data_IF_424170781967
#
_entry.id   IF_424170781967
#
_cell.length_a   1.000
_cell.length_b   1.000
_cell.length_c   1.000
_cell.angle_alpha   90.00
_cell.angle_beta   90.00
_cell.angle_gamma   90.00
#
_symmetry.space_group_name_H-M   'P 1'
#
loop_
_entity.id
_entity.type
_entity.pdbx_description
1 polymer ?
#
# COMPACT_ATOMS: atom_id res chain seq x y z
N UNK A 1 2.68 36.63 25.47
CA UNK A 1 2.10 36.21 24.74
C UNK A 1 2.82 35.37 23.87
N UNK A 2 4.11 34.06 24.36
CA UNK A 2 4.94 33.25 23.86
C UNK A 2 4.96 31.66 24.19
N UNK A 3 3.34 31.70 25.87
CA UNK A 3 3.44 30.21 25.71
C UNK A 3 2.62 29.72 24.92
N UNK A 4 1.94 30.08 23.84
CA UNK A 4 0.82 29.48 23.40
C UNK A 4 1.25 29.21 22.10
N UNK A 5 1.95 29.24 21.40
CA UNK A 5 3.35 28.83 20.26
C UNK A 5 4.38 27.70 20.43
N UNK A 6 4.38 27.31 22.08
CA UNK A 6 5.09 25.63 22.48
C UNK A 6 4.00 24.83 22.51
N UNK A 7 2.95 25.25 22.91
CA UNK A 7 1.98 23.59 22.90
C UNK A 7 1.72 23.59 21.33
N UNK A 8 1.32 24.68 20.30
CA UNK A 8 0.87 24.42 18.63
C UNK A 8 1.93 23.20 18.44
N UNK A 9 3.30 23.23 18.53
CA UNK A 9 4.76 22.66 17.71
C UNK A 9 4.48 21.38 18.63
N UNK A 10 4.13 21.18 19.49
CA UNK A 10 4.12 19.65 20.64
C UNK A 10 2.66 18.94 19.82
N UNK A 11 1.72 18.98 19.61
CA UNK A 11 0.67 18.58 19.18
C UNK A 11 0.64 18.44 17.32
N UNK A 12 1.73 19.51 16.75
CA UNK A 12 1.83 18.91 15.48
C UNK A 12 2.45 17.89 14.92
N UNK A 13 3.59 17.64 15.47
CA UNK A 13 4.85 16.58 15.72
C UNK A 13 4.14 15.21 16.14
N UNK A 14 3.44 14.60 16.48
CA UNK A 14 3.18 12.93 16.24
C UNK A 14 3.84 12.45 15.10
N UNK A 15 5.17 12.07 15.05
CA UNK A 15 5.66 10.98 13.96
C UNK A 15 4.50 9.68 14.01
N UNK A 16 3.85 9.92 12.67
CA UNK A 16 2.84 8.47 12.41
C UNK A 16 3.46 7.41 13.28
N UNK A 17 2.46 6.79 13.90
CA UNK A 17 2.75 5.37 15.03
C UNK A 17 2.56 4.28 13.57
N UNK A 18 3.57 3.26 13.58
CA UNK A 18 3.88 2.25 13.00
C UNK A 18 2.71 1.30 12.40
N UNK A 19 1.24 1.40 13.38
CA UNK A 19 0.07 0.99 13.92
C UNK A 19 -0.73 2.02 12.47
N UNK A 20 -0.29 3.28 12.90
CA UNK A 20 -1.62 3.84 11.95
C UNK A 20 -0.92 3.78 11.09
N UNK A 21 -0.44 3.48 10.29
CA UNK A 21 0.43 3.07 8.58
C UNK A 21 0.19 1.77 7.83
N UNK A 22 -0.46 1.51 8.65
CA UNK A 22 -0.57 0.03 7.76
C UNK A 22 -1.49 -0.04 7.14
N UNK A 23 -2.09 -0.35 6.06
CA UNK A 23 -3.20 -0.31 4.97
C UNK A 23 -3.69 -1.41 4.48
N UNK A 24 -5.18 -1.32 4.60
CA UNK A 24 -5.82 -2.60 3.76
C UNK A 24 -5.60 -2.45 2.05
N UNK A 25 -5.11 -3.91 1.75
CA UNK A 25 -5.14 -3.78 0.42
C UNK A 25 -5.94 -3.34 -0.61
N UNK A 26 -6.96 -3.71 -0.43
CA UNK A 26 -8.17 -3.39 -1.53
C UNK A 26 -8.48 -1.88 -1.33
N UNK A 27 -8.50 -1.53 -0.38
CA UNK A 27 -8.76 0.30 0.21
C UNK A 27 -7.82 0.92 -0.51
N UNK A 28 -6.75 0.76 -0.30
CA UNK A 28 -5.57 1.47 -1.06
C UNK A 28 -5.45 1.44 -2.60
N UNK A 29 -5.32 0.27 -2.96
CA UNK A 29 -5.70 -0.16 -4.38
C UNK A 29 -6.73 0.46 -5.35
N UNK A 30 -7.79 0.69 -4.19
CA UNK A 30 -9.30 1.93 -5.33
C UNK A 30 -8.71 3.35 -5.36
N UNK A 31 -8.11 4.10 -4.05
CA UNK A 31 -7.63 5.12 -3.90
C UNK A 31 -6.40 5.57 -5.60
N UNK A 32 -5.78 4.14 -5.25
CA UNK A 32 -4.66 4.43 -6.22
C UNK A 32 -5.37 4.39 -7.70
N UNK A 33 -6.28 3.70 -7.94
CA UNK A 33 -6.75 3.55 -9.15
C UNK A 33 -8.00 4.87 -9.62
N UNK A 34 -8.88 5.68 -8.53
CA UNK A 34 -9.03 7.06 -8.63
C UNK A 34 -7.96 7.86 -8.98
N UNK A 35 -6.63 7.68 -8.03
CA UNK A 35 -5.31 8.98 -8.70
C UNK A 35 -5.72 8.59 -9.93
N UNK A 36 -5.51 8.16 -11.03
CA UNK A 36 -5.57 7.81 -12.47
C UNK A 36 -6.60 8.93 -13.16
N UNK A 37 -7.36 9.22 -12.01
CA UNK A 37 -8.66 10.32 -13.10
C UNK A 37 -8.16 11.94 -12.35
N UNK A 38 -7.77 11.70 -10.95
CA UNK A 38 -6.99 12.68 -10.68
C UNK A 38 -6.44 14.25 -11.39
N UNK A 39 -6.36 15.58 -10.92
CA UNK A 39 -6.12 16.43 -11.66
C UNK A 39 -4.15 15.85 -11.22
N UNK A 40 -3.48 16.60 -12.20
CA UNK A 40 -1.95 16.02 -12.03
C UNK A 40 -1.28 16.97 -10.54
N UNK A 41 -0.52 16.53 -10.58
CA UNK A 41 0.69 16.68 -9.02
C UNK A 41 -0.67 15.95 -7.94
N UNK A 42 -1.33 15.31 -7.89
CA UNK A 42 -1.91 14.78 -6.49
C UNK A 42 -1.18 13.52 -6.29
N UNK A 43 -0.94 13.75 -4.70
CA UNK A 43 -0.27 12.71 -4.01
C UNK A 43 -1.73 12.08 -3.34
N UNK A 44 -0.84 11.24 -2.38
CA UNK A 44 -1.39 10.12 -1.87
C UNK A 44 -0.91 10.76 -0.07
N UNK A 45 -2.09 10.19 0.96
CA UNK A 45 -1.37 10.44 2.15
C UNK A 45 -2.54 9.52 2.91
N UNK A 46 -1.83 8.95 3.76
CA UNK A 46 -2.15 7.88 4.99
C UNK A 46 -2.88 8.40 6.49
N UNK A 47 -3.49 8.16 6.98
CA UNK A 47 -4.31 9.10 8.04
C UNK A 47 -5.54 7.58 8.17
N UNK A 48 -5.03 7.69 9.80
CA UNK A 48 -5.96 6.23 10.52
C UNK A 48 -6.19 5.23 9.44
N UNK A 49 -4.85 4.36 9.24
CA UNK A 49 -4.90 2.88 8.29
C UNK A 49 -5.48 3.65 7.21
N UNK A 50 -5.98 4.32 6.54
CA UNK A 50 -6.96 4.59 5.33
C UNK A 50 -5.63 5.46 4.37
N UNK A 51 -5.58 4.88 3.52
CA UNK A 51 -5.05 6.07 1.96
C UNK A 51 -5.92 6.81 1.04
N UNK A 52 -5.70 8.30 1.38
CA UNK A 52 -6.61 9.23 0.64
C UNK A 52 -5.78 9.60 -0.51
N UNK A 53 -6.40 10.07 -1.33
CA UNK A 53 -6.12 11.41 -2.55
C UNK A 53 -5.76 12.52 -1.87
N UNK A 54 -4.96 13.31 -2.32
CA UNK A 54 -5.01 14.77 -1.72
C UNK A 54 -4.57 15.61 -3.45
N UNK A 55 -5.48 15.96 -3.75
CA UNK A 55 -5.61 16.83 -4.59
C UNK A 55 -4.47 18.42 -3.86
N UNK A 56 -4.04 18.96 -5.16
CA UNK A 56 -3.18 19.94 -5.11
C UNK A 56 -3.80 21.45 -4.78
N UNK A 57 -3.13 21.90 -3.38
CA UNK A 57 -3.26 22.71 -3.00
C UNK A 57 -2.51 23.93 -2.61
N UNK A 58 -3.14 25.24 -3.15
CA UNK A 58 -2.27 26.49 -3.24
C UNK A 58 -1.18 26.87 -2.65
N UNK A 59 -1.48 27.13 -1.23
CA UNK A 59 -0.81 27.42 -0.21
C UNK A 59 0.38 26.91 0.01
N UNK A 60 1.47 27.51 0.32
CA UNK A 60 2.84 27.28 -0.01
C UNK A 60 3.67 26.52 1.15
N UNK A 61 3.01 27.53 2.25
CA UNK A 61 4.14 27.40 3.23
C UNK A 61 3.99 26.53 4.28
N UNK A 62 3.09 25.91 4.55
CA UNK A 62 2.17 25.07 5.54
C UNK A 62 2.52 23.39 4.29
N UNK A 63 2.11 23.77 3.19
CA UNK A 63 3.04 22.67 1.92
C UNK A 63 4.15 21.81 1.89
N UNK A 64 5.25 22.61 2.44
CA UNK A 64 6.71 22.06 2.15
C UNK A 64 6.48 21.06 3.60
N UNK A 65 6.41 20.90 4.98
CA UNK A 65 6.41 20.60 5.99
C UNK A 65 5.37 18.91 5.85
N UNK A 66 4.23 19.56 5.42
CA UNK A 66 3.39 18.41 4.71
C UNK A 66 3.90 17.65 3.19
N UNK A 67 4.76 17.90 2.73
CA UNK A 67 4.63 17.19 1.11
C UNK A 67 6.14 16.91 1.90
N UNK A 68 7.08 16.66 2.67
CA UNK A 68 7.76 15.99 3.59
C UNK A 68 7.20 14.56 3.84
N UNK A 69 6.23 14.61 4.30
CA UNK A 69 5.11 13.65 5.04
C UNK A 69 4.42 12.24 4.00
N UNK A 70 4.00 13.15 3.05
CA UNK A 70 3.60 12.79 2.01
C UNK A 70 4.22 11.75 1.04
N UNK A 71 5.56 12.08 1.09
CA UNK A 71 6.51 11.44 0.30
C UNK A 71 6.84 9.96 0.99
N UNK A 72 7.01 9.86 2.53
CA UNK A 72 7.22 9.09 3.11
C UNK A 72 6.27 7.71 3.04
N UNK A 73 4.54 8.57 3.01
CA UNK A 73 3.88 7.23 2.78
C UNK A 73 3.89 6.76 1.49
N UNK A 74 4.70 6.94 0.02
CA UNK A 74 4.56 5.63 -0.43
C UNK A 74 5.65 4.30 -0.03
N UNK A 75 6.40 4.45 0.80
CA UNK A 75 7.17 3.16 1.06
C UNK A 75 6.39 2.51 1.73
N UNK A 76 5.26 2.38 2.24
CA UNK A 76 3.88 1.60 2.90
C UNK A 76 3.27 1.19 1.76
N UNK A 77 3.16 1.26 0.88
CA UNK A 77 2.36 0.64 -0.52
C UNK A 77 2.95 -0.64 -1.35
N UNK A 78 4.54 -1.03 -0.48
CA UNK A 78 4.79 -2.31 -0.93
C UNK A 78 3.68 -3.25 -0.57
N UNK A 79 3.63 -3.54 0.46
CA UNK A 79 2.62 -4.01 1.44
C UNK A 79 1.31 -4.36 0.67
N UNK A 80 0.75 -3.23 0.18
CA UNK A 80 -0.76 -3.40 -0.47
C UNK A 80 -0.12 -4.25 -1.95
N UNK A 81 0.51 -3.47 -2.64
CA UNK A 81 0.53 -4.37 -3.93
C UNK A 81 1.05 -5.88 -3.99
N UNK A 82 1.87 -6.20 -2.91
CA UNK A 82 2.12 -7.41 -2.84
C UNK A 82 0.82 -8.46 -1.87
N UNK A 83 0.57 -7.57 -0.90
CA UNK A 83 -0.89 -8.67 -0.57
C UNK A 83 -1.61 -8.29 -1.59
N UNK A 84 -2.53 -7.39 -2.26
CA UNK A 84 -3.75 -7.46 -3.14
C UNK A 84 -3.25 -8.30 -4.03
N UNK A 85 -2.57 -8.52 -4.69
CA UNK A 85 -2.06 -9.38 -5.68
C UNK A 85 -2.17 -11.39 -4.85
N UNK A 86 -1.99 -11.35 -3.75
CA UNK A 86 -2.52 -12.36 -3.16
C UNK A 86 -3.98 -12.77 -2.72
N UNK A 87 -4.24 -12.06 -2.12
CA UNK A 87 -5.87 -12.12 -1.03
C UNK A 87 -6.95 -12.12 -1.57
N UNK A 88 -6.71 -10.74 -3.13
CA UNK A 88 -7.88 -9.91 -3.72
C UNK A 88 -8.33 -11.05 -5.22
N UNK A 89 -7.83 -12.13 -5.02
CA UNK A 89 -7.18 -13.02 -6.78
C UNK A 89 -9.01 -13.62 -6.84
N UNK A 90 -9.66 -13.71 -5.86
CA UNK A 90 -11.37 -13.69 -6.17
C UNK A 90 -11.81 -12.89 -6.69
N UNK A 91 -11.80 -11.34 -6.92
CA UNK A 91 -12.48 -10.07 -7.26
C UNK A 91 -11.96 -10.52 -9.00
N UNK A 92 -11.31 -11.76 -9.78
CA UNK A 92 -11.50 -12.37 -11.11
C UNK A 92 -12.81 -12.75 -11.13
N UNK A 93 -13.29 -13.43 -10.57
CA UNK A 93 -14.84 -14.11 -10.59
C UNK A 93 -15.61 -12.70 -10.94
N UNK A 94 -15.92 -11.24 -10.53
CA UNK A 94 -16.87 -10.26 -10.52
C UNK A 94 -16.30 -9.56 -12.13
N UNK A 95 -17.30 -10.25 -12.80
CA UNK A 95 -17.27 -10.03 -14.65
C UNK A 95 -18.46 -8.82 -14.99
N UNK A 96 -17.89 -7.88 -15.67
CA UNK A 96 -18.75 -7.29 -16.55
C UNK A 96 -19.37 -8.12 -17.55
N UNK A 97 -21.31 -7.87 -17.23
CA UNK A 97 -22.11 -8.45 -18.58
C UNK A 97 -21.48 -8.70 -20.00
N UNK A 98 -21.45 -7.45 -20.31
CA UNK A 98 -20.59 -6.74 -21.32
C UNK A 98 -19.94 -6.96 -22.20
N UNK A 99 -18.99 -7.60 -21.24
CA UNK A 99 -17.40 -7.44 -21.62
C UNK A 99 -16.66 -9.03 -20.65
N UNK A 100 -16.65 -10.19 -20.85
CA UNK A 100 -16.35 -11.71 -20.80
C UNK A 100 -14.46 -11.57 -19.88
N UNK A 101 -14.07 -10.25 -20.94
CA UNK A 101 -12.70 -9.94 -20.85
C UNK A 101 -11.85 -9.44 -19.48
N UNK A 102 -13.08 -8.39 -19.42
CA UNK A 102 -12.60 -7.44 -18.31
C UNK A 102 -14.12 -7.92 -16.65
N UNK A 103 -12.40 -7.90 -16.29
CA UNK A 103 -13.11 -8.49 -14.40
C UNK A 103 -12.67 -7.27 -13.12
N UNK A 104 -13.16 -7.22 -12.27
CA UNK A 104 -12.66 -6.27 -11.53
C UNK A 104 -11.04 -5.90 -11.04
N UNK A 105 -10.95 -7.31 -10.81
CA UNK A 105 -9.13 -7.49 -10.51
C UNK A 105 -8.14 -6.78 -11.74
N UNK A 106 -8.55 -7.19 -12.89
CA UNK A 106 -7.79 -6.71 -13.70
C UNK A 106 -8.19 -4.90 -14.33
N UNK A 107 -9.46 -4.45 -13.57
CA UNK A 107 -9.58 -3.10 -14.04
C UNK A 107 -9.34 -2.26 -12.98
N UNK A 108 -9.22 -3.04 -11.75
CA UNK A 108 -8.03 -2.33 -10.90
C UNK A 108 -6.71 -2.14 -10.97
N UNK A 109 -6.52 -3.12 -11.46
CA UNK A 109 -4.71 -3.28 -11.93
C UNK A 109 -4.63 -2.46 -12.50
N UNK A 110 -5.06 -2.35 -14.35
CA UNK A 110 -4.92 -1.46 -15.11
C UNK A 110 -4.89 0.21 -14.54
N UNK A 111 -6.03 0.47 -13.87
CA UNK A 111 -6.68 1.79 -13.42
C UNK A 111 -5.41 1.83 -11.74
N UNK A 112 -5.23 1.53 -11.22
CA UNK A 112 -4.02 1.97 -10.36
C UNK A 112 -2.55 1.88 -10.58
N UNK A 113 -2.15 1.02 -12.01
CA UNK A 113 -1.41 1.47 -12.55
C UNK A 113 -1.11 2.14 -13.44
N UNK A 114 -2.43 2.90 -14.08
CA UNK A 114 -2.17 4.22 -14.56
C UNK A 114 -1.99 5.45 -13.41
N UNK A 115 -2.61 5.16 -12.56
CA UNK A 115 -2.38 5.82 -10.61
C UNK A 115 -1.04 5.97 -10.40
N UNK A 116 -0.02 4.61 -10.25
CA UNK A 116 1.04 4.95 -9.98
C UNK A 116 2.40 5.76 -11.53
N UNK A 117 2.14 5.19 -12.34
CA UNK A 117 2.68 6.64 -13.53
C UNK A 117 1.77 8.22 -13.07
N UNK A 118 0.64 8.18 -12.50
CA UNK A 118 0.25 10.14 -12.38
C UNK A 118 1.43 10.39 -11.04
N UNK A 119 1.60 9.21 -10.04
CA UNK A 119 2.34 9.68 -8.96
C UNK A 119 4.06 9.67 -9.55
N UNK A 120 4.70 8.96 -10.29
CA UNK A 120 6.01 9.11 -11.00
C UNK A 120 5.97 10.80 -11.65
N UNK A 121 5.27 10.67 -12.07
CA UNK A 121 4.55 12.62 -12.92
C UNK A 121 4.71 13.32 -11.83
N UNK A 122 4.09 13.14 -10.86
CA UNK A 122 4.13 14.03 -9.34
C UNK A 122 5.42 13.98 -8.68
N UNK A 123 6.30 13.13 -8.36
CA UNK A 123 7.24 12.52 -7.84
C UNK A 123 8.69 13.49 -8.98
N UNK A 124 8.44 13.26 -10.48
CA UNK A 124 9.66 13.40 -11.11
C UNK A 124 10.89 14.20 -10.77
N UNK A 125 10.46 15.31 -10.48
CA UNK A 125 11.24 16.66 -9.74
C UNK A 125 11.64 16.82 -8.22
N UNK A 126 11.62 15.49 -7.35
CA UNK A 126 12.07 15.34 -6.40
C UNK A 126 13.32 14.52 -5.97
N UNK A 127 13.81 15.31 -5.45
CA UNK A 127 15.03 15.43 -4.63
C UNK A 127 15.17 14.37 -4.35
N UNK A 128 14.55 13.06 -3.95
CA UNK A 128 14.80 12.06 -3.80
C UNK A 128 14.57 10.91 -4.55
N UNK A 129 15.40 10.27 -5.08
CA UNK A 129 15.15 9.42 -6.80
C UNK A 129 15.04 8.17 -5.99
N UNK A 130 15.09 7.43 -5.04
CA UNK A 130 14.44 6.11 -4.51
C UNK A 130 13.07 6.44 -4.54
N UNK A 131 12.35 7.53 -4.63
CA UNK A 131 10.53 7.43 -4.54
C UNK A 131 10.35 6.99 -5.64
N UNK A 132 11.40 7.81 -7.19
CA UNK A 132 11.02 6.83 -8.26
C UNK A 132 11.17 5.52 -8.77
N UNK A 133 12.05 5.27 -8.20
CA UNK A 133 12.81 3.65 -8.25
C UNK A 133 11.63 2.80 -7.64
N UNK A 134 11.68 3.46 -6.36
CA UNK A 134 10.11 2.59 -5.79
C UNK A 134 9.14 2.67 -6.29
N UNK A 135 8.55 3.14 -6.70
CA UNK A 135 7.45 3.33 -8.19
C UNK A 135 7.14 2.85 -9.07
N UNK A 136 8.15 2.50 -9.80
CA UNK A 136 8.71 1.77 -11.00
C UNK A 136 9.08 0.54 -10.54
N UNK A 137 8.84 -0.17 -9.28
CA UNK A 137 9.34 -1.38 -8.66
C UNK A 137 8.14 -1.78 -8.01
N UNK A 138 7.25 -0.83 -7.23
CA UNK A 138 5.32 -1.11 -7.47
C UNK A 138 4.77 -1.47 -8.88
N UNK A 139 4.92 -0.69 -9.93
CA UNK A 139 4.47 -0.62 -10.89
C UNK A 139 4.83 -2.44 -11.49
N UNK A 140 6.49 -2.84 -11.11
CA UNK A 140 6.62 -4.18 -11.48
C UNK A 140 6.14 -5.33 -10.99
N UNK A 141 6.15 -5.34 -9.47
CA UNK A 141 5.23 -5.82 -8.70
C UNK A 141 3.51 -6.79 -8.91
N UNK A 142 3.15 -5.15 -8.88
CA UNK A 142 1.45 -5.11 -9.67
C UNK A 142 1.15 -5.75 -10.84
N UNK A 143 1.92 -5.91 -11.60
CA UNK A 143 1.66 -6.44 -13.09
C UNK A 143 2.55 -7.93 -13.10
N UNK A 144 3.61 -8.43 -12.38
CA UNK A 144 3.87 -9.95 -12.31
C UNK A 144 2.86 -10.60 -11.70
N UNK A 145 2.98 -11.50 -12.34
CA UNK A 145 1.88 -13.02 -11.75
C UNK A 145 2.73 -13.09 -10.28
N UNK A 146 2.12 -13.54 -9.30
CA UNK A 146 3.36 -14.07 -8.08
C UNK A 146 3.54 -15.23 -8.49
N UNK A 147 4.93 -14.73 -8.84
CA UNK A 147 6.55 -15.53 -9.10
C UNK A 147 6.34 -16.07 -7.54
N UNK A 148 6.84 -17.33 -7.43
CA UNK A 148 6.99 -17.43 -5.81
C UNK A 148 8.23 -16.64 -4.69
N UNK A 149 8.06 -16.57 -3.60
CA UNK A 149 8.41 -16.00 -2.69
C UNK A 149 9.64 -15.99 -2.53
N UNK A 150 10.94 -15.44 -3.10
CA UNK A 150 12.29 -15.17 -2.65
C UNK A 150 12.59 -13.91 -2.91
N UNK A 151 12.13 -12.64 -2.46
CA UNK A 151 12.32 -11.64 -2.52
C UNK A 151 11.46 -10.61 -1.02
N UNK A 152 12.14 -11.34 -0.09
CA UNK A 152 12.06 -10.64 1.31
C UNK A 152 12.57 -10.30 2.11
N UNK A 153 14.18 -9.86 2.15
CA UNK A 153 15.38 -9.82 2.82
C UNK A 153 16.25 -8.97 1.60
N UNK A 154 16.34 -7.70 1.32
CA UNK A 154 17.57 -6.81 1.21
C UNK A 154 16.90 -5.75 1.42
N UNK A 155 15.93 -5.18 2.07
CA UNK A 155 15.62 -3.50 2.43
C UNK A 155 15.96 -3.24 3.70
N UNK A 156 16.18 -3.98 4.78
CA UNK A 156 16.31 -3.43 6.43
C UNK A 156 17.21 -3.17 6.86
N UNK A 157 18.30 -2.80 6.42
CA UNK A 157 19.76 -2.98 6.67
C UNK A 157 20.52 -2.28 5.89
N UNK A 158 20.51 -1.01 5.49
CA UNK A 158 21.60 -0.61 5.32
C UNK A 158 22.00 1.10 6.09
N UNK A 159 22.23 1.02 7.65
CA UNK A 159 22.63 2.10 8.30
C UNK A 159 23.36 1.42 9.67
N UNK A 160 24.36 1.49 9.54
CA UNK A 160 25.84 1.37 10.34
C UNK A 160 27.06 0.91 9.26
N UNK A 161 27.65 1.86 9.92
CA UNK A 161 29.00 2.04 9.30
C UNK A 161 29.93 1.08 9.99
N UNK A 162 30.76 0.26 9.62
CA UNK A 162 32.11 0.11 10.08
C UNK A 162 33.20 -0.41 8.80
N UNK A 163 34.24 -0.04 9.06
CA UNK A 163 35.59 -0.55 8.77
C UNK A 163 36.12 -2.10 9.29
N UNK A 164 36.51 -3.15 8.73
CA UNK A 164 37.79 -3.70 8.65
C UNK A 164 37.89 -4.51 7.49
N UNK A 165 38.97 -4.80 6.36
CA UNK A 165 40.16 -5.33 6.94
C UNK A 165 40.12 -6.68 6.22
N UNK A 166 41.08 -7.13 5.17
CA UNK A 166 41.87 -8.17 4.44
C UNK A 166 41.72 -9.71 4.81
N UNK A 167 42.29 -10.34 3.73
CA UNK A 167 42.18 -11.93 3.88
C UNK A 167 41.26 -13.04 3.50
N UNK A 168 41.26 -14.05 2.74
CA UNK A 168 42.21 -14.83 1.97
C UNK A 168 41.64 -16.04 2.10
N UNK A 169 41.55 -16.92 1.09
CA UNK A 169 42.09 -18.44 0.56
C UNK A 169 40.80 -19.18 1.30
N UNK A 170 39.99 -20.04 -0.27
CA UNK A 170 40.46 -21.05 -0.80
C UNK A 170 39.91 -22.07 0.20
N UNK A 171 39.24 -23.09 0.40
CA UNK A 171 39.13 -24.57 0.50
C UNK A 171 37.91 -25.77 0.27
N UNK A 172 37.88 -26.50 -0.54
CA UNK A 172 37.12 -27.35 -0.72
C UNK A 172 36.80 -28.48 -0.22
N UNK A 173 35.01 -28.97 0.26
CA UNK A 173 35.47 -30.19 -0.03
C UNK A 173 33.56 -30.34 0.56
N UNK A 174 33.48 -31.77 -0.21
CA UNK A 174 32.18 -32.01 -0.56
C UNK A 174 31.52 -33.67 0.63
N UNK A 175 30.29 -33.58 0.62
CA UNK A 175 29.19 -35.12 0.71
C UNK A 175 29.06 -35.56 2.30
N UNK A 176 28.53 -35.33 2.69
CA UNK A 176 27.28 -36.84 3.11
C UNK A 176 26.37 -36.59 4.56
N UNK A 177 25.15 -36.97 3.82
CA UNK A 177 24.13 -37.75 4.67
C UNK A 177 24.18 -37.94 6.20
N UNK A 178 23.38 -37.87 6.85
CA UNK A 178 22.54 -38.63 7.61
C UNK A 178 20.85 -38.61 8.39
N UNK A 179 20.10 -38.92 8.33
CA UNK A 179 18.77 -39.27 8.83
C UNK A 179 19.03 -39.01 10.42
N UNK A 180 17.96 -38.49 10.62
CA UNK A 180 17.37 -38.50 12.23
C UNK A 180 16.02 -38.32 12.78
N UNK A 181 15.48 -39.19 13.06
CA UNK A 181 13.49 -39.19 13.55
C UNK A 181 13.80 -38.43 14.55
N UNK A 182 12.90 -37.31 14.95
CA UNK A 182 12.81 -36.95 16.36
C UNK A 182 11.53 -35.96 16.08
N UNK A 183 10.62 -36.23 16.90
CA UNK A 183 8.84 -35.32 17.15
C UNK A 183 8.90 -34.22 17.02
N UNK A 184 7.20 -33.64 16.86
CA UNK A 184 7.93 -32.29 16.72
C UNK A 184 7.13 -31.62 17.98
N UNK A 185 9.01 -30.97 18.70
CA UNK A 185 8.47 -30.45 19.60
C UNK A 185 7.45 -28.56 19.48
N UNK A 186 6.32 -28.73 19.86
CA UNK A 186 5.41 -27.89 19.69
C UNK A 186 6.45 -26.58 20.61
N UNK A 187 6.81 -25.28 19.18
CA UNK A 187 8.01 -24.32 19.24
C UNK A 187 6.43 -23.35 19.92
N UNK A 188 6.63 -22.68 21.05
CA UNK A 188 5.91 -21.88 21.87
C UNK A 188 6.46 -20.44 20.89
N UNK A 189 6.18 -20.17 20.54
CA UNK A 189 6.72 -18.94 19.64
C UNK A 189 6.43 -18.73 18.39
N UNK A 190 5.47 -19.20 17.46
CA UNK A 190 4.89 -18.37 16.44
C UNK A 190 4.15 -17.21 16.28
N UNK A 191 5.37 -16.41 16.08
CA UNK A 191 4.33 -14.86 16.33
C UNK A 191 3.34 -14.90 15.31
N UNK A 192 2.45 -13.93 15.63
CA UNK A 192 1.38 -13.76 15.04
C UNK A 192 1.51 -13.85 13.64
N UNK A 193 0.64 -14.21 12.82
CA UNK A 193 0.50 -14.42 11.17
C UNK A 193 0.21 -13.16 10.67
N UNK A 194 0.69 -12.38 10.49
CA UNK A 194 0.26 -11.14 9.72
C UNK A 194 -0.40 -11.51 8.44
N UNK A 195 -0.07 -12.65 7.89
CA UNK A 195 -0.85 -12.36 6.56
C UNK A 195 -2.37 -13.59 6.50
N UNK A 196 -2.25 -14.41 7.82
CA UNK A 196 -3.36 -14.61 8.24
C UNK A 196 -4.60 -13.90 8.91
N UNK A 197 -3.91 -12.37 9.21
CA UNK A 197 -4.78 -11.46 9.90
C UNK A 197 -5.34 -10.66 8.65
N UNK A 198 -4.57 -10.48 7.44
CA UNK A 198 -4.78 -9.76 6.67
C UNK A 198 -5.92 -10.78 5.68
N UNK A 199 -5.84 -11.95 5.54
CA UNK A 199 -6.83 -12.64 4.57
C UNK A 199 -8.15 -12.78 5.71
N UNK A 200 -8.19 -12.29 6.36
CA UNK A 200 -9.62 -11.86 7.20
C UNK A 200 -10.21 -10.78 6.99
N UNK A 201 -9.35 -9.75 6.54
CA UNK A 201 -10.05 -8.78 6.31
C UNK A 201 -11.10 -8.60 5.31
N UNK A 202 -10.45 -9.37 4.26
CA UNK A 202 -11.12 -9.06 3.14
C UNK A 202 -12.27 -10.01 2.97
N UNK A 203 -12.69 -10.30 4.01
CA UNK A 203 -14.52 -10.66 4.15
C UNK A 203 -15.16 -9.13 4.43
N UNK A 204 -14.52 -8.35 4.77
CA UNK A 204 -15.10 -6.67 5.09
C UNK A 204 -16.01 -6.12 4.31
N UNK A 205 -16.14 -6.62 2.86
CA UNK A 205 -16.74 -6.26 1.43
C UNK A 205 -17.89 -7.25 1.26
N UNK A 206 -19.25 -6.38 1.30
CA UNK A 206 -20.30 -7.19 0.67
C UNK A 206 -20.11 -7.43 -1.18
N UNK A 207 -20.70 -8.16 -1.63
CA UNK A 207 -20.61 -8.31 -3.05
C UNK A 207 -21.27 -6.85 -3.70
N UNK A 208 -22.66 -6.15 -2.87
CA UNK A 208 -23.10 -4.90 -3.12
C UNK A 208 -22.14 -4.11 -3.48
N UNK A 209 -20.74 -3.62 -2.46
CA UNK A 209 -19.96 -3.09 -2.43
C UNK A 209 -19.18 -3.41 -3.34
N UNK A 210 -18.44 -4.29 -3.82
CA UNK A 210 -17.37 -4.66 -4.89
C UNK A 210 -18.04 -4.41 -5.94
N UNK A 211 -19.59 -4.57 -6.49
CA UNK A 211 -20.51 -4.15 -7.74
C UNK A 211 -20.39 -2.49 -7.52
N UNK A 212 -20.63 -1.95 -6.75
CA UNK A 212 -20.63 -0.22 -6.67
C UNK A 212 -18.88 -0.08 -7.00
N UNK A 213 -17.78 0.14 -6.51
CA UNK A 213 -16.76 -0.04 -6.76
C UNK A 213 -16.26 -0.64 -8.41
N UNK A 214 -16.88 -1.65 -8.36
CA UNK A 214 -16.38 -1.90 -9.89
C UNK A 214 -17.54 -1.04 -11.22
N UNK A 215 -18.14 -1.19 -10.96
CA UNK A 215 -19.03 0.29 -11.75
C UNK A 215 -19.01 1.62 -11.78
N UNK A 216 -18.26 2.24 -10.73
CA UNK A 216 -18.21 3.34 -10.56
C UNK A 216 -17.00 3.64 -11.04
N UNK A 217 -15.48 2.69 -11.15
CA UNK A 217 -14.68 2.62 -12.26
C UNK A 217 -14.72 3.02 -13.47
N UNK A 218 -15.30 1.76 -13.60
CA UNK A 218 -16.23 2.00 -15.55
C UNK A 218 -16.63 3.26 -15.78
N UNK A 219 -17.63 3.77 -14.77
CA UNK A 219 -18.17 5.45 -14.89
C UNK A 219 -17.23 6.55 -15.21
N UNK A 220 -15.96 6.69 -14.26
CA UNK A 220 -14.94 6.89 -14.87
C UNK A 220 -13.38 6.78 -15.78
N UNK A 221 -13.79 5.55 -16.06
CA UNK A 221 -13.02 5.04 -17.24
C UNK A 221 -14.29 5.80 -18.45
N UNK A 222 -15.52 6.08 -18.72
CA UNK A 222 -16.59 6.51 -19.71
C UNK A 222 -16.44 8.03 -19.46
N UNK A 223 -16.12 8.76 -18.28
CA UNK A 223 -16.71 10.36 -18.02
C UNK A 223 -15.68 10.73 -16.88
N UNK A 224 -14.24 10.79 -17.84
CA UNK A 224 -13.30 11.12 -16.36
C UNK A 224 -13.42 13.05 -15.96
N UNK A 225 -14.06 13.86 -16.42
CA UNK A 225 -14.48 14.60 -16.33
C UNK A 225 -14.86 14.91 -14.49
N UNK A 226 -15.72 13.88 -14.68
CA UNK A 226 -16.77 13.81 -13.40
C UNK A 226 -16.36 13.14 -12.20
N UNK A 227 -14.14 13.31 -12.51
CA UNK A 227 -13.32 13.03 -11.22
C UNK A 227 -14.11 12.97 -9.90
N UNK A 228 -14.74 14.09 -9.64
CA UNK A 228 -14.53 14.81 -7.85
C UNK A 228 -16.22 14.16 -8.04
N UNK A 229 -17.38 14.07 -8.35
CA UNK A 229 -18.87 13.96 -8.14
C UNK A 229 -18.44 12.61 -7.48
N UNK A 230 -18.09 11.29 -8.78
CA UNK A 230 -17.46 10.00 -8.61
C UNK A 230 -16.88 9.89 -7.48
N UNK A 231 -15.47 10.39 -7.45
CA UNK A 231 -14.48 10.28 -6.01
C UNK A 231 -15.40 10.37 -4.62
N UNK A 232 -16.11 11.56 -4.56
CA UNK A 232 -16.47 11.88 -3.27
C UNK A 232 -17.68 10.99 -2.67
N UNK A 233 -18.64 10.56 -3.96
CA UNK A 233 -19.64 9.43 -4.35
C UNK A 233 -19.08 7.86 -3.46
N UNK A 234 -18.41 7.62 -4.22
CA UNK A 234 -17.50 6.45 -3.66
C UNK A 234 -17.14 6.21 -2.43
N UNK A 235 -16.06 7.62 -1.83
CA UNK A 235 -15.58 7.29 -0.28
C UNK A 235 -16.44 7.57 0.65
N UNK A 236 -18.04 8.40 0.23
CA UNK A 236 -18.61 8.39 1.27
C UNK A 236 -19.53 6.99 1.21
N UNK A 237 -19.66 6.06 0.39
CA UNK A 237 -20.32 5.10 0.70
C UNK A 237 -19.32 4.23 1.14
N UNK A 238 -18.20 4.02 0.88
CA UNK A 238 -17.28 2.99 1.74
C UNK A 238 -16.54 3.70 2.86
N UNK A 239 -17.38 5.02 3.87
CA UNK A 239 -16.90 5.29 4.87
C UNK A 239 -16.99 4.51 5.76
N UNK A 240 -18.39 3.27 6.26
CA UNK A 240 -18.45 2.45 7.31
C UNK A 240 -17.90 1.04 6.72
N UNK A 241 -17.26 0.64 5.92
CA UNK A 241 -16.04 -0.19 5.62
C UNK A 241 -15.15 0.53 5.73
N UNK A 242 -14.63 1.49 6.00
CA UNK A 242 -13.48 2.46 6.63
C UNK A 242 -13.09 2.54 7.83
N UNK A 243 -14.59 2.90 8.57
CA UNK A 243 -14.72 2.28 9.88
C UNK A 243 -14.31 0.90 10.43
N UNK A 244 -14.80 -0.22 9.93
CA UNK A 244 -14.62 -1.51 9.90
C UNK A 244 -13.48 -1.71 9.81
N UNK A 245 -12.54 -1.56 8.63
CA UNK A 245 -11.25 -1.77 8.76
C UNK A 245 -10.53 -0.98 9.92
N UNK A 246 -10.64 0.48 9.84
CA UNK A 246 -9.52 0.83 11.55
C UNK A 246 -10.00 0.05 12.40
N UNK A 247 -11.12 -0.32 12.88
CA UNK A 247 -11.57 -1.55 14.37
C UNK A 247 -11.20 -2.52 13.81
N UNK A 248 -11.33 -3.34 12.46
CA UNK A 248 -10.42 -4.46 12.77
C UNK A 248 -8.41 -4.49 13.04
N UNK A 249 -8.40 -3.07 12.28
CA UNK A 249 -6.53 -3.37 12.41
C UNK A 249 -6.47 -3.29 14.19
N UNK A 250 -7.35 -2.16 14.83
CA UNK A 250 -7.19 -2.24 16.26
C UNK A 250 -7.36 -3.23 16.90
N UNK A 251 -8.49 -4.05 16.79
CA UNK A 251 -8.81 -5.28 17.08
C UNK A 251 -7.59 -6.16 17.04
N UNK A 252 -6.95 -6.49 15.89
CA UNK A 252 -6.21 -7.94 15.58
C UNK A 252 -4.77 -7.64 15.33
N UNK A 253 -4.24 -6.52 15.37
CA UNK A 253 -3.09 -6.53 15.10
C UNK A 253 -2.18 -5.25 16.51
N UNK A 254 -3.43 -4.82 17.37
CA UNK A 254 -2.40 -4.36 18.65
C UNK A 254 -1.28 -5.82 19.48
N UNK A 255 0.09 -5.09 19.88
CA UNK A 255 0.47 -6.44 20.74
C UNK A 255 0.25 -5.70 21.97
#
# INVERSE_FOLDING_TARGET
MYAMNFIYNSVINKKKERFNVILEPLQAVIQIALLSFAPNDSKLNIYNNILFIQIPNWNQSILRTYYNDSKNDIFFLFNVFTRFTKFYQHLKLIIDPKDTQLNMFKLLQETATNGIDKLLQTYRHTENPAILHTLNLYKKIFNEEPTNPKIEQSVAETGHSKRKDRDKCLGANSTTNQTHIDNPVANPGAGVDIDAIFANITKLYSDSELFIIFNTIKLLLANPENFAPYCDGLNNILTPINTQIQKWIVDNIVY
#
